data_IF_507009655986
#
_entry.id   IF_507009655986
#
_cell.length_a   1.000
_cell.length_b   1.000
_cell.length_c   1.000
_cell.angle_alpha   90.00
_cell.angle_beta   90.00
_cell.angle_gamma   90.00
#
_symmetry.space_group_name_H-M   'P 1'
#
loop_
_entity.id
_entity.type
_entity.pdbx_description
1 polymer ?
#
# COMPACT_ATOMS: atom_id res chain seq x y z
N UNK A 1 21.24 8.09 28.47
CA UNK A 1 19.52 7.48 28.79
C UNK A 1 18.87 6.95 27.75
N UNK A 2 18.96 8.32 26.64
CA UNK A 2 18.41 8.50 25.61
C UNK A 2 18.81 7.64 24.32
N UNK A 3 20.01 7.57 24.42
CA UNK A 3 20.78 6.44 23.58
C UNK A 3 21.23 5.17 23.99
N UNK A 4 20.93 4.61 24.81
CA UNK A 4 21.06 3.20 25.47
C UNK A 4 19.89 2.59 25.27
N UNK A 5 18.50 3.22 25.59
CA UNK A 5 17.52 2.82 25.45
C UNK A 5 17.21 2.46 23.38
N UNK A 6 17.84 3.83 22.97
CA UNK A 6 17.87 3.35 20.96
C UNK A 6 18.58 2.44 20.86
N UNK A 7 19.65 1.56 21.13
CA UNK A 7 20.70 0.84 20.74
C UNK A 7 20.20 -0.56 21.22
N UNK A 8 19.18 -0.55 22.56
CA UNK A 8 18.47 -1.59 23.43
C UNK A 8 18.14 -2.12 21.96
N UNK A 9 16.94 -1.44 21.63
CA UNK A 9 16.09 -1.59 20.89
C UNK A 9 16.24 -2.18 19.23
N UNK A 10 17.19 -1.42 18.87
CA UNK A 10 17.71 -2.14 17.87
C UNK A 10 18.08 -3.27 17.88
N UNK A 11 19.03 -3.49 18.69
CA UNK A 11 19.71 -4.65 19.04
C UNK A 11 18.21 -6.06 19.47
N UNK A 12 17.66 -5.41 19.93
CA UNK A 12 16.49 -6.81 20.65
C UNK A 12 16.29 -7.26 19.21
N UNK A 13 15.53 -6.30 18.36
CA UNK A 13 14.81 -6.36 17.04
C UNK A 13 15.57 -7.49 16.00
N UNK A 14 16.37 -6.82 15.89
CA UNK A 14 17.64 -7.63 14.76
C UNK A 14 17.81 -9.14 16.10
N UNK A 15 18.33 -9.51 16.83
CA UNK A 15 18.05 -10.47 17.72
C UNK A 15 17.09 -11.28 17.86
N UNK A 16 15.52 -10.50 17.65
CA UNK A 16 14.49 -11.40 17.49
C UNK A 16 14.31 -11.90 16.33
N UNK A 17 14.45 -11.37 15.16
CA UNK A 17 14.62 -12.67 13.86
C UNK A 17 15.55 -13.45 13.96
N UNK A 18 16.01 -13.38 14.65
CA UNK A 18 16.93 -14.62 14.63
C UNK A 18 17.32 -15.82 15.44
N UNK A 19 16.35 -15.36 17.20
CA UNK A 19 15.88 -15.89 17.87
C UNK A 19 14.76 -16.64 18.27
N UNK A 20 13.91 -15.29 18.10
CA UNK A 20 12.25 -15.71 18.58
C UNK A 20 11.47 -16.82 18.37
N UNK A 21 10.48 -17.27 18.80
CA UNK A 21 9.75 -18.80 18.09
C UNK A 21 8.94 -18.02 16.78
N UNK A 22 9.22 -18.37 16.04
CA UNK A 22 8.43 -18.00 14.76
C UNK A 22 6.79 -17.70 14.74
N UNK A 23 6.22 -18.37 15.39
CA UNK A 23 4.59 -17.91 15.48
C UNK A 23 4.26 -17.11 16.22
N UNK A 24 5.02 -16.82 17.68
CA UNK A 24 5.21 -15.70 17.86
C UNK A 24 6.13 -13.79 17.08
N UNK A 25 6.73 -14.39 16.56
CA UNK A 25 7.06 -13.57 15.56
C UNK A 25 6.03 -12.62 14.48
N UNK A 26 6.17 -14.12 14.08
CA UNK A 26 5.58 -13.79 12.87
C UNK A 26 3.94 -12.99 13.47
N UNK A 27 3.18 -13.28 14.71
CA UNK A 27 1.99 -12.35 14.89
C UNK A 27 2.88 -10.84 15.16
N UNK A 28 3.97 -10.85 16.01
CA UNK A 28 4.36 -9.69 16.02
C UNK A 28 4.65 -8.71 15.07
N UNK A 29 4.96 -9.14 13.40
CA UNK A 29 5.38 -8.28 12.41
C UNK A 29 3.78 -8.63 11.88
N UNK A 30 2.45 -9.43 11.58
CA UNK A 30 1.60 -9.45 11.09
C UNK A 30 0.27 -9.05 11.46
N UNK A 31 0.10 -8.52 12.75
CA UNK A 31 -0.64 -7.93 13.71
C UNK A 31 -0.86 -6.71 12.93
N UNK A 32 0.08 -6.18 13.74
CA UNK A 32 0.19 -4.37 13.16
C UNK A 32 -0.27 -4.51 11.52
N UNK A 33 0.67 -5.28 10.43
CA UNK A 33 0.45 -4.90 9.17
C UNK A 33 -1.06 -5.38 9.03
N UNK A 34 -2.05 -6.06 9.06
CA UNK A 34 -3.31 -6.58 9.20
C UNK A 34 -4.43 -5.15 10.03
N UNK A 35 -3.64 -4.73 11.06
CA UNK A 35 -4.58 -3.46 11.15
C UNK A 35 -4.27 -2.29 10.75
N UNK A 36 -3.11 -2.49 9.61
CA UNK A 36 -3.48 -1.31 9.05
C UNK A 36 -3.50 -1.47 7.99
N UNK A 37 -3.83 -2.32 7.16
CA UNK A 37 -4.47 -3.02 5.75
C UNK A 37 -6.22 -2.63 6.26
N UNK A 38 -7.10 -3.19 7.06
CA UNK A 38 -8.08 -2.68 7.72
C UNK A 38 -7.92 -1.02 7.76
N UNK A 39 -7.48 0.16 8.44
CA UNK A 39 -7.38 0.82 8.52
C UNK A 39 -7.31 1.61 7.52
N UNK A 40 -6.30 1.45 6.09
CA UNK A 40 -6.37 1.51 5.14
C UNK A 40 -7.71 1.68 4.08
N UNK A 41 -8.27 0.60 4.11
CA UNK A 41 -9.69 0.19 4.07
C UNK A 41 -10.67 1.39 4.17
N UNK A 42 -11.05 0.86 5.65
CA UNK A 42 -11.94 2.13 6.33
C UNK A 42 -11.79 3.69 6.23
N UNK A 43 -10.43 3.86 5.84
CA UNK A 43 -10.04 5.79 5.33
C UNK A 43 -10.55 6.08 4.28
N UNK A 44 -10.46 5.22 3.30
CA UNK A 44 -10.63 4.93 1.57
C UNK A 44 -12.18 4.85 1.89
N UNK A 45 -12.90 4.15 2.35
CA UNK A 45 -14.10 4.34 2.51
C UNK A 45 -15.32 5.44 2.91
N UNK A 46 -14.45 6.06 4.07
CA UNK A 46 -14.86 7.29 4.68
C UNK A 46 -14.66 8.22 3.55
N UNK A 47 -13.69 8.60 2.92
CA UNK A 47 -13.08 9.12 1.89
C UNK A 47 -14.54 9.49 0.72
N UNK A 48 -14.61 8.40 0.16
CA UNK A 48 -15.67 7.87 -0.57
C UNK A 48 -17.05 8.06 -0.30
N UNK A 49 -17.33 8.36 1.33
CA UNK A 49 -18.61 9.19 1.52
C UNK A 49 -18.70 10.08 1.51
N UNK A 50 -17.47 10.95 1.69
CA UNK A 50 -17.42 12.74 2.28
C UNK A 50 -17.75 13.26 0.65
N UNK A 51 -16.90 12.53 -0.51
CA UNK A 51 -16.97 12.97 -1.64
C UNK A 51 -18.60 12.77 -2.41
N UNK A 52 -19.09 11.36 -1.80
CA UNK A 52 -20.30 11.20 -2.44
C UNK A 52 -21.64 12.11 -1.84
N UNK A 53 -21.29 12.83 -0.47
CA UNK A 53 -22.31 13.80 -0.21
C UNK A 53 -21.74 15.48 -0.30
N UNK A 54 -21.15 15.49 -1.59
CA UNK A 54 -20.94 17.16 -1.99
C UNK A 54 -22.25 17.21 -2.28
N UNK A 55 -23.00 18.46 -1.85
CA UNK A 55 -23.78 18.81 -2.25
C UNK A 55 -24.55 19.20 -3.80
N UNK A 56 -25.52 19.08 -4.63
CA UNK A 56 -25.27 19.13 -5.85
C UNK A 56 -24.51 18.13 -6.82
N UNK A 57 -23.62 17.45 -6.60
CA UNK A 57 -22.24 17.09 -7.35
C UNK A 57 -22.18 16.02 -7.02
N UNK A 58 -22.12 15.51 -6.17
CA UNK A 58 -21.72 14.18 -5.36
C UNK A 58 -21.76 12.86 -6.19
N UNK A 59 -22.86 12.52 -6.96
CA UNK A 59 -22.86 11.28 -7.64
C UNK A 59 -21.56 11.45 -8.74
N UNK A 60 -21.72 12.89 -9.66
CA UNK A 60 -20.58 13.07 -10.82
C UNK A 60 -19.50 13.06 -10.38
N UNK A 61 -19.23 13.87 -9.04
CA UNK A 61 -17.71 13.68 -8.33
C UNK A 61 -16.79 12.26 -8.16
N UNK A 62 -18.23 11.50 -6.93
CA UNK A 62 -17.75 10.14 -7.05
C UNK A 62 -17.38 9.30 -8.66
N UNK A 63 -18.19 9.38 -9.20
CA UNK A 63 -18.24 8.76 -10.73
C UNK A 63 -16.60 8.93 -10.88
N UNK A 64 -16.39 10.50 -11.03
CA UNK A 64 -15.36 11.16 -11.48
C UNK A 64 -14.18 10.49 -10.83
N UNK A 65 -14.20 10.92 -10.02
CA UNK A 65 -13.31 9.99 -9.06
C UNK A 65 -12.56 8.56 -8.65
N UNK A 66 -13.66 7.97 -9.24
CA UNK A 66 -13.48 6.25 -8.94
C UNK A 66 -13.16 5.80 -10.59
N UNK A 67 -13.48 6.91 -11.24
CA UNK A 67 -12.22 6.70 -13.10
C UNK A 67 -11.13 6.85 -12.70
N UNK A 68 -10.74 7.76 -11.89
CA UNK A 68 -9.23 7.84 -11.48
C UNK A 68 -8.62 6.83 -10.86
N UNK A 69 -9.33 5.69 -10.20
CA UNK A 69 -8.61 4.51 -9.93
C UNK A 69 -7.51 3.79 -10.61
N UNK A 70 -7.60 3.47 -11.48
CA UNK A 70 -6.76 2.91 -12.26
C UNK A 70 -5.36 3.77 -12.37
N UNK A 71 -5.68 4.53 -12.79
CA UNK A 71 -4.39 5.71 -12.48
C UNK A 71 -3.51 5.10 -10.95
N UNK A 72 -4.47 5.74 -10.11
CA UNK A 72 -3.86 4.63 -8.40
C UNK A 72 -3.04 3.77 -8.56
N UNK A 73 -3.56 2.73 -9.03
CA UNK A 73 -3.45 1.42 -8.76
C UNK A 73 -2.08 1.32 -9.82
N UNK A 74 -1.98 2.18 -11.08
CA UNK A 74 -0.48 2.36 -11.90
C UNK A 74 1.06 2.91 -10.79
N UNK A 75 0.24 4.36 -9.88
CA UNK A 75 1.46 4.43 -9.41
C UNK A 75 1.61 3.51 -8.23
N UNK A 76 0.71 2.82 -7.45
CA UNK A 76 1.02 2.14 -6.29
C UNK A 76 1.90 0.88 -6.81
N UNK A 77 1.79 0.38 -8.29
CA UNK A 77 2.51 -1.09 -8.70
C UNK A 77 3.59 -0.06 -8.94
N UNK A 78 3.83 0.86 -9.46
CA UNK A 78 5.72 1.54 -9.54
C UNK A 78 5.90 1.94 -8.04
N UNK A 79 5.52 2.08 -7.32
CA UNK A 79 5.72 2.56 -5.92
C UNK A 79 6.44 0.96 -5.23
N UNK A 80 4.90 -0.07 -5.78
CA UNK A 80 6.07 -1.67 -5.05
C UNK A 80 6.98 -2.07 -5.70
N UNK A 81 7.43 -1.41 -6.87
CA UNK A 81 8.26 -1.91 -8.03
C UNK A 81 9.63 -2.11 -7.04
N UNK A 82 9.59 -1.09 -6.51
CA UNK A 82 11.06 -0.87 -5.62
C UNK A 82 11.06 -1.35 -4.36
N UNK A 83 9.59 -0.94 -3.55
CA UNK A 83 9.09 -1.51 -2.39
C UNK A 83 9.55 -2.99 -2.53
N UNK A 84 8.47 -3.92 -3.02
CA UNK A 84 8.82 -5.23 -2.60
C UNK A 84 9.74 -6.27 -3.31
N UNK A 85 10.57 -5.17 -4.05
CA UNK A 85 11.51 -5.57 -4.57
C UNK A 85 13.14 -5.52 -3.69
N UNK A 86 13.01 -4.81 -3.10
CA UNK A 86 13.87 -3.86 -2.33
C UNK A 86 14.27 -4.80 -1.15
N UNK A 87 12.87 -4.26 -0.37
CA UNK A 87 12.87 -4.44 1.12
C UNK A 87 13.82 -6.17 1.29
N UNK A 88 12.97 -6.76 0.42
CA UNK A 88 13.57 -8.33 0.56
C UNK A 88 14.87 -8.73 0.75
N UNK A 89 15.61 -7.86 -0.31
CA UNK A 89 17.37 -7.89 -0.37
C UNK A 89 17.92 -7.11 0.19
N UNK A 90 16.97 -6.10 1.30
CA UNK A 90 18.06 -5.55 2.38
C UNK A 90 17.52 -6.34 3.55
N UNK A 91 16.55 -7.53 3.59
CA UNK A 91 16.17 -8.46 4.54
C UNK A 91 17.50 -9.04 4.86
N UNK A 92 17.74 -9.54 3.32
CA UNK A 92 18.79 -10.79 3.03
C UNK A 92 20.34 -10.37 3.42
N UNK A 93 20.90 -9.22 3.10
CA UNK A 93 22.05 -8.37 3.47
C UNK A 93 21.45 -8.13 4.71
N UNK A 94 21.13 -7.63 5.79
CA UNK A 94 20.71 -7.72 7.19
C UNK A 94 21.37 -9.48 7.60
N UNK A 95 20.51 -9.89 6.86
CA UNK A 95 20.50 -11.77 7.83
C UNK A 95 21.92 -11.82 7.28
N UNK A 96 23.05 -11.57 6.78
CA UNK A 96 24.09 -12.00 6.21
C UNK A 96 25.22 -11.02 6.96
N UNK A 97 24.54 -10.15 7.68
CA UNK A 97 25.49 -8.71 9.05
C UNK A 97 26.11 -7.69 7.59
N UNK A 98 25.33 -8.22 6.42
CA UNK A 98 25.98 -6.88 5.51
C UNK A 98 24.90 -5.50 5.80
N UNK A 99 25.19 -4.80 6.73
CA UNK A 99 23.80 -3.67 7.00
C UNK A 99 24.74 -2.29 5.88
N UNK A 100 25.74 -2.14 5.68
CA UNK A 100 26.00 -1.45 4.59
C UNK A 100 25.64 -1.58 2.89
N UNK A 101 25.60 -2.98 2.64
CA UNK A 101 24.91 -3.17 1.41
C UNK A 101 23.58 -2.96 1.50
N UNK A 102 22.61 -3.68 2.98
CA UNK A 102 21.25 -3.31 2.88
C UNK A 102 21.22 -1.48 2.90
N UNK A 103 22.28 -0.27 3.63
CA UNK A 103 21.82 0.82 3.33
C UNK A 103 22.10 1.56 1.89
N UNK A 104 22.99 0.63 1.26
CA UNK A 104 23.05 1.10 -0.58
C UNK A 104 21.52 0.95 -0.94
N UNK A 105 20.99 -0.71 -0.70
CA UNK A 105 19.85 -1.18 -1.10
C UNK A 105 18.38 0.18 -1.11
N UNK A 106 18.58 0.51 0.58
CA UNK A 106 17.65 1.40 0.41
C UNK A 106 17.50 2.69 -0.27
N UNK A 107 18.70 3.00 -0.11
CA UNK A 107 19.78 4.41 -0.90
C UNK A 107 19.23 4.27 -2.58
N UNK A 108 19.53 3.37 -2.74
CA UNK A 108 18.98 3.16 -4.41
C UNK A 108 17.25 3.27 -5.13
N UNK A 109 16.71 2.44 -3.64
CA UNK A 109 15.49 2.06 -4.00
C UNK A 109 14.68 3.39 -4.00
N UNK A 110 15.19 4.48 -2.29
CA UNK A 110 14.71 5.28 -2.71
C UNK A 110 15.14 6.65 -3.70
N UNK A 111 16.34 6.38 -4.29
CA UNK A 111 16.44 7.56 -5.57
C UNK A 111 15.65 6.79 -7.17
N UNK A 112 15.68 6.06 -7.10
CA UNK A 112 14.60 5.19 -8.04
C UNK A 112 13.32 5.37 -7.97
N UNK A 113 12.51 5.61 -6.98
CA UNK A 113 11.37 6.41 -6.31
C UNK A 113 11.24 7.50 -6.83
N UNK A 114 12.38 8.48 -6.34
CA UNK A 114 12.15 10.02 -6.94
C UNK A 114 12.22 10.19 -8.32
N UNK A 115 13.01 9.32 -9.24
CA UNK A 115 12.46 9.33 -10.78
C UNK A 115 11.82 8.69 -10.93
N UNK A 116 11.34 7.87 -10.25
CA UNK A 116 9.84 7.55 -11.20
C UNK A 116 8.66 8.30 -10.70
N UNK A 117 8.51 8.63 -9.26
CA UNK A 117 7.64 9.81 -9.03
C UNK A 117 7.44 11.08 -10.27
N UNK A 118 8.82 11.30 -10.57
CA UNK A 118 9.17 12.68 -11.44
C UNK A 118 8.55 12.13 -12.81
N UNK A 119 8.97 11.58 -13.50
CA UNK A 119 8.17 10.67 -14.75
C UNK A 119 6.90 10.60 -14.47
N UNK A 120 6.31 9.79 -13.60
CA UNK A 120 4.77 9.50 -13.58
C UNK A 120 3.98 10.91 -13.50
N UNK A 121 4.75 11.45 -12.73
CA UNK A 121 4.37 13.17 -12.52
C UNK A 121 3.79 13.57 -13.70
N UNK A 122 5.32 14.19 -14.50
CA UNK A 122 4.57 14.55 -15.94
C UNK A 122 4.18 13.99 -16.78
N UNK A 123 3.85 12.43 -16.88
CA UNK A 123 3.21 11.98 -18.07
C UNK A 123 1.95 12.08 -17.60
N UNK A 124 1.85 11.94 -15.91
CA UNK A 124 -0.02 11.55 -15.65
C UNK A 124 -0.46 13.25 -15.97
N UNK A 125 0.20 14.19 -15.49
CA UNK A 125 -0.42 15.27 -14.84
C UNK A 125 -0.67 15.96 -16.63
N UNK A 126 0.08 15.90 -17.81
CA UNK A 126 -0.37 15.78 -19.00
C UNK A 126 -1.16 15.37 -19.72
N UNK A 127 -1.18 13.68 -19.60
CA UNK A 127 -2.43 13.03 -19.95
C UNK A 127 -3.54 12.84 -19.16
N UNK A 128 -3.64 13.33 -17.90
CA UNK A 128 -4.65 13.04 -16.84
C UNK A 128 -6.16 13.09 -18.09
N UNK A 129 -6.57 13.94 -18.28
CA UNK A 129 -7.80 14.49 -19.20
C UNK A 129 -7.86 13.22 -20.48
N UNK A 130 -6.87 13.15 -21.15
CA UNK A 130 -7.37 11.95 -22.07
C UNK A 130 -7.21 10.57 -21.67
N UNK A 131 -6.64 9.99 -20.39
CA UNK A 131 -6.73 8.93 -19.54
C UNK A 131 -8.09 8.25 -19.50
N UNK A 132 -8.48 9.57 -18.22
CA UNK A 132 -10.20 9.69 -17.78
C UNK A 132 -10.87 9.30 -18.86
N UNK A 133 -11.40 10.17 -20.16
CA UNK A 133 -11.78 10.01 -21.54
C UNK A 133 -11.74 8.68 -21.83
N UNK A 134 -10.68 8.18 -21.93
CA UNK A 134 -10.35 6.66 -22.55
C UNK A 134 -10.64 5.73 -21.62
N UNK A 135 -10.80 6.26 -19.67
CA UNK A 135 -11.79 5.46 -18.76
C UNK A 135 -13.36 5.39 -18.91
N UNK A 136 -13.66 6.59 -19.38
CA UNK A 136 -15.19 6.36 -20.01
C UNK A 136 -15.96 7.74 -19.02
N UNK A 137 -15.07 8.82 -18.40
CA UNK A 137 -15.47 9.75 -18.55
C UNK A 137 -16.10 10.54 -19.10
N UNK A 138 -17.24 10.84 -18.70
CA UNK A 138 -18.34 11.30 -19.56
C UNK A 138 -18.22 13.14 -19.77
N UNK A 139 -19.01 14.05 -20.34
CA UNK A 139 -19.00 15.64 -19.83
C UNK A 139 -19.16 16.50 -18.41
N UNK A 140 -19.93 15.71 -17.82
CA UNK A 140 -20.05 16.00 -16.67
C UNK A 140 -19.49 15.03 -15.48
N UNK A 141 -18.87 13.97 -15.36
CA UNK A 141 -18.06 13.60 -14.68
C UNK A 141 -16.47 14.21 -15.05
N UNK A 142 -15.69 14.32 -16.11
CA UNK A 142 -14.87 14.77 -16.45
C UNK A 142 -13.85 15.82 -15.68
N UNK A 143 -14.47 16.55 -15.43
CA UNK A 143 -13.92 18.07 -14.68
C UNK A 143 -13.75 17.70 -13.06
N UNK A 144 -14.29 16.91 -12.81
CA UNK A 144 -14.11 16.06 -11.22
C UNK A 144 -13.14 15.33 -11.24
N UNK A 145 -12.99 14.73 -12.33
CA UNK A 145 -11.77 13.30 -12.12
C UNK A 145 -10.37 13.91 -12.65
N UNK A 146 -10.83 15.18 -13.73
CA UNK A 146 -9.18 16.27 -13.33
C UNK A 146 -9.07 16.96 -12.54
N UNK A 147 -9.58 17.53 -11.83
CA UNK A 147 -9.65 18.34 -10.53
C UNK A 147 -9.19 17.31 -9.43
N UNK A 148 -9.56 16.20 -9.40
CA UNK A 148 -9.09 15.44 -8.35
C UNK A 148 -7.54 14.83 -9.29
N UNK A 149 -7.49 14.18 -9.92
CA UNK A 149 -6.26 13.54 -10.28
C UNK A 149 -4.98 14.82 -10.66
N UNK A 150 -5.01 15.92 -11.37
CA UNK A 150 -4.10 17.21 -10.93
C UNK A 150 -3.55 17.06 -9.71
N UNK A 151 -4.10 17.13 -8.71
CA UNK A 151 -3.93 17.54 -7.08
C UNK A 151 -2.64 16.04 -6.87
N UNK A 152 -3.90 15.20 -6.92
CA UNK A 152 -3.44 13.96 -6.62
C UNK A 152 -2.15 13.38 -7.26
N UNK A 153 -1.75 13.69 -8.72
CA UNK A 153 -0.34 13.29 -8.89
C UNK A 153 1.05 14.14 -8.97
N UNK A 154 0.01 15.56 -8.52
CA UNK A 154 1.40 16.42 -8.19
C UNK A 154 1.88 16.21 -6.48
N UNK A 155 0.79 14.84 -5.98
CA UNK A 155 0.96 14.54 -4.35
C UNK A 155 1.76 12.96 -4.70
N UNK A 156 1.79 12.46 -5.90
CA UNK A 156 2.13 11.00 -5.82
C UNK A 156 3.06 11.07 -5.42
N UNK A 157 4.42 11.81 -5.25
CA UNK A 157 5.81 11.52 -4.87
C UNK A 157 5.66 11.17 -2.95
N UNK A 158 4.68 11.41 -2.44
CA UNK A 158 4.49 11.36 -1.20
C UNK A 158 4.30 9.63 -1.13
N UNK A 159 3.22 9.47 -1.80
CA UNK A 159 2.15 7.93 -2.14
C UNK A 159 3.71 7.04 -2.39
N UNK A 160 4.14 7.19 -3.26
CA UNK A 160 5.76 6.99 -3.92
C UNK A 160 6.72 6.49 -2.36
N UNK A 161 6.49 7.50 -1.86
CA UNK A 161 8.04 7.23 -0.71
C UNK A 161 6.93 6.62 0.45
N UNK A 162 5.67 6.72 0.82
CA UNK A 162 4.96 6.05 1.97
C UNK A 162 4.82 4.41 1.37
N UNK A 163 4.26 4.05 -0.07
CA UNK A 163 4.26 3.04 -0.26
C UNK A 163 5.45 2.11 -0.79
N UNK A 164 6.71 2.57 -1.12
CA UNK A 164 7.34 1.87 -1.40
C UNK A 164 9.01 2.01 -0.33
N UNK A 165 8.46 2.97 0.76
CA UNK A 165 9.50 2.95 1.81
C UNK A 165 9.46 1.92 2.54
N UNK A 166 7.98 2.48 3.27
CA UNK A 166 6.98 1.46 4.66
C UNK A 166 7.79 0.07 4.62
N UNK A 167 8.10 -0.98 3.41
CA UNK A 167 8.39 -2.01 3.51
C UNK A 167 9.63 -2.27 3.94
N UNK A 168 10.66 -1.31 3.91
CA UNK A 168 12.32 -1.15 4.55
C UNK A 168 11.99 -0.76 5.84
N UNK A 169 11.04 -0.52 6.66
CA UNK A 169 10.67 -0.37 8.09
C UNK A 169 10.39 -1.67 8.93
N UNK A 170 9.21 -2.27 8.16
CA UNK A 170 8.70 -3.45 8.58
C UNK A 170 10.21 -4.21 8.22
N UNK A 171 10.41 -4.66 7.22
CA UNK A 171 11.85 -5.74 7.41
C UNK A 171 12.75 -5.56 8.42
N UNK A 172 13.33 -4.14 8.85
CA UNK A 172 13.86 -4.38 10.47
C UNK A 172 13.12 -4.53 11.52
N UNK A 173 11.82 -5.24 11.45
CA UNK A 173 11.05 -5.66 12.45
C UNK A 173 10.59 -4.55 13.36
N UNK A 174 9.94 -3.19 12.79
CA UNK A 174 9.25 -2.69 13.27
C UNK A 174 8.13 -2.30 12.73
N UNK A 175 7.40 -3.32 12.56
CA UNK A 175 6.07 -3.42 12.24
C UNK A 175 5.30 -2.23 12.68
N UNK A 176 5.00 -1.62 13.87
CA UNK A 176 4.45 -1.05 15.32
C UNK A 176 4.55 0.42 14.53
N UNK A 177 5.80 0.66 13.87
CA UNK A 177 6.34 1.91 13.70
C UNK A 177 5.37 2.19 11.58
N UNK A 178 5.97 1.16 11.33
CA UNK A 178 5.15 0.76 9.57
C UNK A 178 3.57 0.99 9.77
N UNK A 179 3.04 0.57 11.06
CA UNK A 179 1.38 0.47 10.77
C UNK A 179 1.35 2.27 11.60
N UNK A 180 2.40 2.78 12.15
CA UNK A 180 1.58 3.99 12.75
C UNK A 180 1.98 5.01 11.87
N UNK A 181 2.19 4.87 10.70
CA UNK A 181 2.28 5.81 9.88
C UNK A 181 1.10 5.69 8.79
N UNK A 182 0.69 4.38 8.48
CA UNK A 182 -1.27 4.62 7.86
C UNK A 182 -1.82 4.84 8.74
N UNK A 183 -1.64 5.00 10.18
CA UNK A 183 -2.77 5.59 11.27
C UNK A 183 -2.99 6.84 11.18
N UNK A 184 -1.43 7.28 10.95
CA UNK A 184 -1.35 8.70 11.48
C UNK A 184 -1.87 9.57 10.22
N UNK A 185 -1.73 8.56 9.05
CA UNK A 185 -2.39 9.43 7.66
C UNK A 185 -3.94 9.43 7.25
N UNK A 186 -4.63 8.15 7.87
CA UNK A 186 -5.40 7.75 8.00
C UNK A 186 -6.74 8.98 8.59
N UNK A 187 -6.01 9.05 10.01
CA UNK A 187 -6.43 10.00 11.19
C UNK A 187 -6.33 11.59 10.55
N UNK A 188 -5.61 11.89 9.87
CA UNK A 188 -5.57 13.40 9.56
C UNK A 188 -6.06 12.99 8.19
N UNK A 189 -6.37 12.08 7.11
CA UNK A 189 -7.29 12.51 6.05
C UNK A 189 -8.62 12.45 6.38
N UNK A 190 -8.60 11.50 7.81
CA UNK A 190 -10.81 11.64 7.86
C UNK A 190 -10.67 13.39 8.65
N UNK A 191 -9.83 13.54 9.16
CA UNK A 191 -10.09 14.74 9.59
C UNK A 191 -10.10 16.40 8.86
N UNK A 192 -9.02 16.04 7.94
CA UNK A 192 -9.23 17.15 6.51
C UNK A 192 -10.29 16.90 5.43
N UNK A 193 -10.66 15.93 5.22
CA UNK A 193 -11.61 15.87 4.29
C UNK A 193 -12.99 16.36 4.54
N UNK A 194 -13.30 16.54 5.58
CA UNK A 194 -14.74 17.20 6.04
C UNK A 194 -14.09 18.76 6.22
N UNK A 195 -13.24 19.49 6.71
CA UNK A 195 -12.27 20.55 6.37
C UNK A 195 -12.55 21.38 4.86
N UNK A 196 -11.87 20.62 4.27
CA UNK A 196 -11.58 20.93 2.55
C UNK A 196 -12.76 20.55 1.69
N UNK A 197 -13.55 19.82 1.91
CA UNK A 197 -14.86 19.59 1.25
C UNK A 197 -16.09 20.50 1.36
N UNK A 198 -16.17 20.45 2.66
CA UNK A 198 -17.93 21.59 3.53
C UNK A 198 -17.26 22.94 3.82
N UNK A 199 -16.42 22.87 5.24
CA UNK A 199 -15.85 24.42 5.66
C UNK A 199 -15.44 24.96 4.21
N UNK A 200 -14.39 24.68 3.68
CA UNK A 200 -13.68 25.43 2.91
C UNK A 200 -14.35 25.83 1.52
N UNK A 201 -15.53 24.27 1.38
CA UNK A 201 -15.84 24.65 0.36
C UNK A 201 -15.41 24.10 -1.48
N UNK A 202 -14.21 23.69 -1.17
CA UNK A 202 -13.54 22.87 -2.05
C UNK A 202 -13.25 21.52 -3.16
N UNK A 203 -14.84 20.87 -2.56
CA UNK A 203 -15.50 19.82 -3.29
C UNK A 203 -14.06 18.65 -3.19
N UNK A 204 -14.49 18.78 -3.97
CA UNK A 204 -13.51 17.12 -4.94
C UNK A 204 -11.87 17.70 -4.89
N UNK A 205 -11.39 19.08 -5.01
CA UNK A 205 -10.19 19.07 -4.71
C UNK A 205 -9.82 19.11 -3.49
N UNK A 206 -10.48 19.64 -2.54
CA UNK A 206 -10.44 19.44 -1.36
C UNK A 206 -10.40 17.92 -0.67
N UNK A 207 -10.97 16.72 -1.32
CA UNK A 207 -10.65 15.40 -0.94
C UNK A 207 -9.04 15.07 -1.43
N UNK A 208 -8.84 15.76 -2.83
CA UNK A 208 -7.60 14.80 -3.08
C UNK A 208 -6.38 15.86 -2.58
N UNK A 209 -6.92 16.81 -1.76
CA UNK A 209 -5.73 17.68 -0.76
C UNK A 209 -5.53 17.38 0.22
N UNK A 210 -6.75 17.04 0.96
CA UNK A 210 -6.66 16.44 2.63
C UNK A 210 -5.92 14.63 2.09
N UNK A 211 -6.18 14.00 0.86
CA UNK A 211 -5.25 12.55 0.74
C UNK A 211 -3.72 13.18 0.72
N UNK A 212 -3.35 14.20 -0.15
CA UNK A 212 -2.16 14.82 -0.74
C UNK A 212 -1.47 14.82 0.65
N UNK A 213 -2.42 15.95 1.69
CA UNK A 213 -1.69 16.27 2.79
C UNK A 213 -1.37 15.50 3.70
N UNK A 214 -2.24 14.46 4.10
CA UNK A 214 -1.97 13.14 4.85
C UNK A 214 -0.80 12.32 4.71
N UNK A 215 -0.59 12.19 3.23
CA UNK A 215 0.29 11.17 2.65
C UNK A 215 2.06 12.02 2.59
N UNK A 216 1.94 13.23 2.58
CA UNK A 216 3.17 14.07 2.79
C UNK A 216 3.80 13.92 4.33
N UNK A 217 2.51 13.68 5.44
CA UNK A 217 2.63 13.61 6.87
C UNK A 217 3.39 12.20 7.07
N UNK A 218 2.84 10.88 6.36
CA UNK A 218 3.51 9.48 6.08
C UNK A 218 4.75 10.16 5.69
N UNK A 219 5.04 10.63 4.82
CA UNK A 219 5.98 10.33 3.74
C UNK A 219 7.44 10.93 4.55
N UNK A 220 6.92 11.95 5.36
CA UNK A 220 8.29 12.58 6.72
C UNK A 220 8.33 12.09 7.41
N UNK A 221 7.28 11.27 8.02
CA UNK A 221 7.51 10.19 9.29
C UNK A 221 8.04 9.07 8.98
N UNK A 222 8.06 9.04 7.84
CA UNK A 222 8.91 7.70 7.44
C UNK A 222 11.01 8.22 7.09
N UNK A 223 10.77 9.34 6.26
CA UNK A 223 12.02 9.60 5.64
C UNK A 223 12.70 10.13 7.60
N UNK A 224 11.70 10.58 8.30
CA UNK A 224 12.71 11.43 9.91
C UNK A 224 12.72 9.95 10.71
N UNK A 225 12.25 8.93 10.35
CA UNK A 225 12.41 7.44 10.83
C UNK A 225 13.47 6.97 10.42
N UNK A 226 13.55 6.66 8.84
CA UNK A 226 14.70 5.86 8.27
C UNK A 226 16.44 7.11 8.83
N UNK A 227 15.74 7.89 8.44
CA UNK A 227 16.94 9.14 8.70
C UNK A 227 17.65 9.32 10.38
N UNK A 228 17.02 9.07 11.41
CA UNK A 228 16.92 8.86 12.81
C UNK A 228 17.84 7.79 13.41
N UNK A 229 17.98 8.01 14.48
CA UNK A 229 19.29 6.97 15.47
C UNK A 229 18.62 5.59 15.84
N UNK A 230 17.08 5.47 15.48
CA UNK A 230 15.95 4.48 16.04
C UNK A 230 16.15 3.21 14.93
N UNK A 231 16.86 3.43 13.62
CA UNK A 231 16.78 2.86 12.45
C UNK A 231 18.01 1.85 12.48
N UNK A 232 17.91 0.72 12.26
CA UNK A 232 19.33 -0.40 11.52
C UNK A 232 19.31 0.46 10.21
N UNK A 233 18.92 0.51 9.37
CA UNK A 233 19.41 1.13 7.95
C UNK A 233 19.23 2.68 7.89
N UNK A 234 20.25 3.39 7.95
CA UNK A 234 20.14 4.67 7.55
C UNK A 234 20.21 5.13 6.20
N UNK A 235 19.57 5.91 5.95
CA UNK A 235 19.13 6.55 4.75
C UNK A 235 20.30 8.17 4.43
N UNK A 236 21.12 7.65 3.78
CA UNK A 236 22.38 8.60 3.53
C UNK A 236 21.79 9.06 2.00
N UNK A 237 22.66 10.18 1.69
CA UNK A 237 22.89 10.79 0.90
C UNK A 237 23.65 10.28 -0.19
N UNK A 238 24.82 10.08 0.20
CA UNK A 238 25.87 9.01 -0.17
C UNK A 238 25.42 7.13 -0.76
N UNK A 239 24.19 7.09 -0.59
CA UNK A 239 23.90 5.76 -0.99
C UNK A 239 22.98 6.44 -2.40
N UNK A 240 22.49 7.37 -2.31
CA UNK A 240 21.71 8.09 -4.01
C UNK A 240 21.88 7.73 -5.16
N UNK A 241 23.13 7.64 -5.34
CA UNK A 241 24.08 7.24 -6.67
C UNK A 241 23.15 5.52 -7.08
N UNK A 242 22.65 5.41 -8.00
CA UNK A 242 22.18 4.60 -8.56
C UNK A 242 22.95 3.53 -9.32
N UNK A 243 23.55 2.49 -8.98
CA UNK A 243 24.09 1.28 -9.13
C UNK A 243 23.41 0.11 -9.66
N UNK A 244 23.70 0.11 -11.27
CA UNK A 244 23.03 -1.33 -11.96
C UNK A 244 23.03 -2.47 -10.74
N UNK A 245 24.64 -3.14 -10.31
CA UNK A 245 24.21 -4.47 -10.10
C UNK A 245 23.53 -4.20 -8.38
N UNK A 246 22.78 -3.15 -7.88
CA UNK A 246 21.80 -3.18 -6.75
C UNK A 246 20.36 -2.92 -7.22
N UNK A 247 20.28 -2.38 -8.51
CA UNK A 247 18.92 -1.58 -8.98
C UNK A 247 18.29 -2.66 -9.57
N UNK A 248 18.95 -3.19 -10.38
CA UNK A 248 18.55 -3.93 -11.51
C UNK A 248 17.61 -5.12 -10.55
N UNK A 249 18.72 -6.21 -9.64
CA UNK A 249 18.47 -7.67 -8.63
C UNK A 249 16.63 -7.11 -8.10
N UNK A 250 16.97 -5.94 -7.37
CA UNK A 250 15.81 -5.12 -6.75
C UNK A 250 14.79 -5.16 -7.84
N UNK A 251 14.55 -4.10 -8.72
CA UNK A 251 13.41 -4.79 -10.11
C UNK A 251 12.75 -5.54 -10.57
N UNK A 252 14.12 -6.76 -11.16
CA UNK A 252 13.68 -8.04 -11.26
C UNK A 252 13.03 -8.75 -10.05
N UNK A 253 13.37 -8.80 -8.89
CA UNK A 253 12.49 -9.21 -7.52
C UNK A 253 10.91 -8.41 -7.85
N UNK A 254 10.76 -6.93 -7.36
CA UNK A 254 9.68 -5.88 -7.97
C UNK A 254 8.99 -6.22 -8.83
N UNK A 255 9.32 -7.26 -10.06
CA UNK A 255 8.66 -6.86 -11.35
C UNK A 255 7.57 -7.98 -11.02
N UNK A 256 7.20 -8.90 -10.00
CA UNK A 256 6.38 -9.92 -10.09
C UNK A 256 5.05 -9.59 -9.58
N UNK A 257 5.45 -8.50 -8.36
CA UNK A 257 4.24 -7.66 -7.54
C UNK A 257 3.62 -6.73 -8.65
N UNK A 258 4.76 -5.96 -9.69
CA UNK A 258 4.09 -4.57 -10.92
C UNK A 258 3.11 -5.47 -11.48
N UNK A 259 3.61 -6.67 -12.14
CA UNK A 259 2.88 -7.37 -13.29
C UNK A 259 1.51 -7.60 -12.63
N UNK A 260 1.62 -8.27 -11.30
CA UNK A 260 0.27 -8.61 -10.71
C UNK A 260 -0.60 -7.34 -10.39
N UNK A 261 0.13 -6.36 -9.36
CA UNK A 261 -1.11 -5.37 -9.73
C UNK A 261 -1.73 -4.63 -11.12
N UNK A 262 -0.74 -4.68 -12.09
CA UNK A 262 -1.17 -4.36 -13.34
C UNK A 262 -2.09 -5.01 -14.12
N UNK A 263 -2.04 -6.48 -13.60
CA UNK A 263 -3.00 -7.54 -14.51
C UNK A 263 -4.10 -7.25 -14.02
N UNK A 264 -4.13 -6.86 -12.46
CA UNK A 264 -5.18 -7.12 -11.66
C UNK A 264 -6.21 -6.03 -12.19
N UNK A 265 -5.83 -4.56 -12.78
CA UNK A 265 -6.32 -3.57 -12.97
C UNK A 265 -7.03 -3.91 -14.38
N UNK A 266 -6.22 -4.33 -15.00
CA UNK A 266 -7.01 -4.86 -16.78
C UNK A 266 -7.87 -5.78 -16.85
N UNK A 267 -7.45 -6.60 -15.65
CA UNK A 267 -8.56 -7.56 -15.26
C UNK A 267 -10.14 -6.55 -14.99
N UNK A 268 -10.01 -6.17 -14.35
CA UNK A 268 -11.03 -5.35 -13.32
C UNK A 268 -11.38 -4.44 -14.15
N UNK A 269 -11.01 -3.55 -15.16
CA UNK A 269 -11.74 -2.48 -16.14
C UNK A 269 -12.57 -3.62 -17.39
N UNK A 270 -11.88 -4.82 -18.02
CA UNK A 270 -11.88 -5.69 -18.86
C UNK A 270 -13.11 -6.12 -18.32
N UNK A 271 -13.47 -6.86 -17.04
CA UNK A 271 -14.95 -7.78 -16.50
C UNK A 271 -16.05 -6.67 -16.56
N UNK A 272 -15.96 -5.37 -15.69
CA UNK A 272 -16.67 -3.78 -15.36
C UNK A 272 -17.73 -4.03 -17.00
N UNK A 273 -16.26 -3.61 -17.80
CA UNK A 273 -16.73 -2.98 -19.29
C UNK A 273 -17.60 -4.70 -19.99
N UNK A 274 -17.63 -5.63 -19.81
CA UNK A 274 -17.75 -6.83 -20.34
C UNK A 274 -19.45 -7.13 -19.55
N UNK A 275 -19.40 -6.92 -18.44
CA UNK A 275 -20.31 -6.91 -17.52
C UNK A 275 -21.08 -5.80 -18.20
N UNK A 276 -21.04 -4.91 -17.79
CA UNK A 276 -22.02 -3.62 -18.37
C UNK A 276 -22.52 -3.81 -19.67
N UNK A 277 -21.79 -4.62 -20.30
CA UNK A 277 -22.22 -4.60 -22.12
C UNK A 277 -23.31 -5.59 -22.05
N UNK A 278 -23.20 -7.22 -21.13
CA UNK A 278 -24.13 -8.42 -21.43
C UNK A 278 -24.44 -8.90 -20.23
N UNK A 279 -24.65 -7.89 -19.63
CA UNK A 279 -24.94 -8.12 -18.07
C UNK A 279 -25.66 -6.84 -17.49
N UNK A 280 -25.70 -5.75 -17.84
CA UNK A 280 -26.15 -4.57 -17.77
C UNK A 280 -25.87 -4.19 -16.24
N UNK A 281 -26.41 -3.43 -15.79
CA UNK A 281 -26.16 -2.65 -14.52
C UNK A 281 -26.38 -4.04 -13.06
N UNK A 282 -27.09 -4.52 -13.21
CA UNK A 282 -27.42 -5.53 -12.45
C UNK A 282 -26.59 -6.35 -12.41
N UNK A 283 -25.50 -6.77 -13.02
CA UNK A 283 -24.32 -7.75 -12.68
C UNK A 283 -23.16 -7.09 -12.64
N UNK A 284 -23.46 -5.82 -12.87
CA UNK A 284 -22.15 -5.11 -12.33
C UNK A 284 -22.54 -4.41 -10.89
N UNK A 285 -23.66 -4.45 -10.45
CA UNK A 285 -23.79 -4.61 -9.42
C UNK A 285 -23.56 -5.74 -8.46
N UNK A 286 -23.81 -6.78 -8.82
CA UNK A 286 -23.66 -8.01 -8.25
C UNK A 286 -21.88 -8.11 -7.78
N UNK A 287 -21.28 -8.07 -9.21
CA UNK A 287 -19.95 -8.59 -9.39
C UNK A 287 -18.99 -6.92 -8.56
N UNK A 288 -19.89 -5.70 -7.68
CA UNK A 288 -19.06 -4.79 -7.34
C UNK A 288 -19.23 -5.77 -5.73
N UNK A 289 -20.75 -5.85 -5.36
CA UNK A 289 -20.33 -7.04 -3.99
C UNK A 289 -19.62 -8.08 -4.28
N UNK A 290 -19.42 -8.76 -4.65
CA UNK A 290 -18.06 -9.93 -4.62
C UNK A 290 -17.30 -9.55 -4.62
N UNK A 291 -16.55 -8.56 -5.35
CA UNK A 291 -15.26 -7.92 -4.96
C UNK A 291 -15.12 -6.87 -4.07
N UNK A 292 -15.89 -6.66 -3.27
CA UNK A 292 -15.91 -5.68 -1.65
C UNK A 292 -15.87 -6.71 -0.92
N UNK A 293 -16.34 -7.86 -0.99
CA UNK A 293 -16.58 -9.18 -0.02
C UNK A 293 -15.18 -9.82 0.03
N UNK A 294 -14.57 -10.25 -1.20
CA UNK A 294 -13.32 -10.57 -1.41
C UNK A 294 -12.01 -9.72 -1.04
N UNK A 295 -12.31 -8.20 -1.02
CA UNK A 295 -11.33 -7.72 -0.51
C UNK A 295 -11.03 -7.72 1.26
N UNK A 296 -12.57 -8.19 1.75
CA UNK A 296 -12.28 -8.64 3.07
C UNK A 296 -11.67 -9.70 3.69
N UNK A 297 -11.52 -10.04 2.30
CA UNK A 297 -10.49 -11.57 2.69
C UNK A 297 -9.33 -11.26 2.31
N UNK A 298 -9.48 -10.36 1.14
CA UNK A 298 -7.29 -10.00 0.59
C UNK A 298 -6.76 -9.53 1.94
N UNK A 299 -6.98 -8.63 2.04
CA UNK A 299 -6.48 -7.53 2.99
C UNK A 299 -5.74 -8.05 4.05
N UNK A 300 -6.51 -9.06 5.28
CA UNK A 300 -6.16 -9.82 6.17
C UNK A 300 -5.04 -10.19 5.86
N UNK A 301 -4.97 -11.53 4.70
CA UNK A 301 -3.78 -12.03 4.05
C UNK A 301 -2.51 -11.10 3.31
N UNK A 302 -3.05 -10.15 2.70
CA UNK A 302 -1.66 -9.32 2.89
C UNK A 302 -0.91 -8.85 4.00
N UNK A 303 -1.35 -8.85 4.94
CA UNK A 303 -1.10 -8.00 6.02
C UNK A 303 -0.29 -9.15 6.35
N UNK A 304 -0.61 -10.66 6.40
CA UNK A 304 -0.12 -11.90 7.27
C UNK A 304 1.42 -11.92 6.26
N UNK A 305 0.99 -11.92 5.07
CA UNK A 305 2.41 -12.26 4.05
C UNK A 305 3.17 -10.94 4.16
N UNK A 306 2.63 -9.92 4.40
CA UNK A 306 4.20 -8.61 4.81
C UNK A 306 4.21 -9.08 6.24
N UNK A 307 3.88 -9.80 6.67
CA UNK A 307 4.66 -9.79 8.36
C UNK A 307 5.61 -10.99 8.12
N UNK A 308 5.54 -12.02 7.15
CA UNK A 308 6.22 -13.09 7.39
C UNK A 308 7.49 -12.90 6.24
N UNK A 309 7.33 -12.08 5.14
CA UNK A 309 8.50 -11.83 4.37
C UNK A 309 9.87 -10.96 4.87
N UNK A 310 9.66 -10.60 5.87
CA UNK A 310 10.95 -10.11 6.50
C UNK A 310 11.69 -11.22 7.13
N UNK A 311 10.92 -11.90 8.01
CA UNK A 311 11.12 -13.39 8.50
C UNK A 311 11.84 -14.23 7.64
N UNK A 312 11.28 -14.52 6.45
CA UNK A 312 11.78 -15.17 5.90
C UNK A 312 13.16 -14.99 4.69
N UNK A 313 13.09 -13.82 4.90
CA UNK A 313 14.05 -12.77 4.22
C UNK A 313 15.35 -12.97 4.73
N UNK A 314 15.24 -12.76 6.23
CA UNK A 314 16.38 -12.04 6.84
C UNK A 314 16.86 -13.76 7.06
N UNK A 315 16.52 -14.41 7.38
CA UNK A 315 16.61 -16.25 7.75
C UNK A 315 17.28 -16.49 7.14
N UNK A 316 16.46 -16.31 5.09
CA UNK A 316 17.67 -17.12 4.18
C UNK A 316 19.08 -15.88 4.05
N UNK A 317 18.97 -14.98 4.22
CA UNK A 317 20.52 -14.08 4.45
C UNK A 317 21.42 -15.19 5.25
N UNK A 318 20.59 -15.10 7.06
CA UNK A 318 21.42 -15.88 7.52
C UNK A 318 22.04 -17.22 7.44
N UNK A 319 21.31 -17.90 6.15
CA UNK A 319 21.77 -19.14 5.96
C UNK A 319 21.19 -20.36 6.89
N UNK A 320 19.81 -19.91 8.12
CA UNK A 320 18.88 -20.49 8.50
C UNK A 320 17.88 -21.33 7.69
N UNK A 321 18.02 -22.04 6.89
CA UNK A 321 17.14 -22.72 5.87
C UNK A 321 16.10 -23.46 6.50
N UNK A 322 16.25 -24.16 8.31
CA UNK A 322 15.52 -24.33 9.25
C UNK A 322 14.35 -23.33 9.64
N UNK A 323 14.60 -22.21 9.97
CA UNK A 323 13.77 -21.60 10.17
C UNK A 323 13.00 -20.68 8.83
N UNK A 324 13.50 -20.43 7.98
CA UNK A 324 12.89 -20.15 6.55
C UNK A 324 11.82 -21.08 6.48
N UNK A 325 11.72 -22.75 6.43
CA UNK A 325 11.02 -23.82 6.15
C UNK A 325 9.66 -23.09 7.45
N UNK A 326 10.35 -23.36 8.53
CA UNK A 326 9.05 -23.39 9.49
C UNK A 326 8.47 -22.28 9.66
N UNK A 327 8.87 -20.26 9.00
CA UNK A 327 8.33 -19.48 8.73
C UNK A 327 7.45 -19.39 7.92
N UNK A 328 8.08 -20.04 6.30
CA UNK A 328 6.85 -20.61 5.57
C UNK A 328 5.49 -21.33 5.67
N UNK A 329 6.29 -22.48 6.57
CA UNK A 329 4.58 -23.29 6.76
C UNK A 329 3.87 -22.85 7.62
N UNK A 330 4.34 -22.09 9.05
CA UNK A 330 3.58 -21.22 9.96
C UNK A 330 2.76 -20.21 8.85
N UNK A 331 3.36 -19.72 8.14
CA UNK A 331 2.35 -18.62 7.38
C UNK A 331 1.27 -19.42 6.49
N UNK A 332 1.46 -20.39 5.82
CA UNK A 332 0.96 -20.95 5.10
C UNK A 332 -0.33 -21.41 5.57
N UNK A 333 0.17 -22.18 6.61
CA UNK A 333 -0.92 -22.86 7.60
C UNK A 333 -2.53 -21.79 8.31
N UNK A 334 -1.44 -20.58 8.71
CA UNK A 334 -2.08 -19.58 9.02
C UNK A 334 -3.60 -18.93 8.36
N UNK A 335 -2.90 -18.84 6.78
CA UNK A 335 -3.40 -17.89 5.91
C UNK A 335 -4.32 -19.20 5.53
N UNK A 336 -4.07 -20.80 5.44
CA UNK A 336 -4.99 -21.74 4.79
C UNK A 336 -6.18 -21.70 5.75
N UNK A 337 -5.69 -21.85 7.07
CA UNK A 337 -7.23 -21.95 8.00
C UNK A 337 -8.10 -20.38 8.24
N UNK A 338 -7.36 -18.89 8.11
CA UNK A 338 -7.97 -17.86 7.31
C UNK A 338 -8.66 -18.03 6.38
N UNK A 339 -8.52 -18.53 5.50
CA UNK A 339 -9.16 -18.67 3.65
C UNK A 339 -10.54 -19.30 4.38
N UNK A 340 -9.85 -20.42 4.69
CA UNK A 340 -10.79 -21.83 4.51
C UNK A 340 -12.09 -21.25 5.58
N UNK A 341 -12.10 -20.82 7.17
CA UNK A 341 -12.91 -20.20 7.84
C UNK A 341 -13.69 -19.49 7.17
N UNK A 342 -13.04 -18.34 6.22
CA UNK A 342 -14.00 -16.95 6.15
C UNK A 342 -14.58 -17.64 4.56
N UNK A 343 -13.77 -18.71 3.58
CA UNK A 343 -14.72 -19.38 3.00
C UNK A 343 -16.09 -19.78 3.30
N UNK A 344 -16.50 -20.54 4.62
CA UNK A 344 -16.74 -21.42 5.66
C UNK A 344 -18.10 -20.58 5.64
N UNK A 345 -17.61 -19.31 6.02
CA UNK A 345 -18.59 -18.27 6.46
C UNK A 345 -19.45 -17.94 5.39
N UNK A 346 -18.46 -17.61 4.52
CA UNK A 346 -19.38 -17.48 3.25
C UNK A 346 -20.71 -17.93 2.68
N UNK A 347 -20.09 -18.99 2.53
CA UNK A 347 -21.06 -20.54 2.39
C UNK A 347 -22.43 -20.63 3.03
N UNK A 348 -22.24 -20.38 4.24
CA UNK A 348 -23.31 -20.69 5.55
C UNK A 348 -23.93 -19.39 5.53
N UNK A 349 -24.11 -18.09 5.61
CA UNK A 349 -24.22 -17.06 5.69
C UNK A 349 -24.57 -15.94 4.33
N UNK A 350 -24.70 -16.77 3.32
CA UNK A 350 -24.58 -15.92 2.22
C UNK A 350 -25.20 -14.38 1.97
N UNK A 351 -26.38 -14.32 2.72
CA UNK A 351 -27.12 -13.48 2.93
C UNK A 351 -26.74 -12.48 3.62
N UNK A 352 -26.15 -12.70 5.06
CA UNK A 352 -25.35 -12.11 5.62
C UNK A 352 -24.56 -10.97 4.85
N UNK A 353 -23.75 -11.46 4.54
CA UNK A 353 -22.96 -10.47 3.39
C UNK A 353 -23.76 -10.01 1.88
N UNK A 354 -24.47 -10.23 1.46
CA UNK A 354 -25.34 -9.70 0.37
C UNK A 354 -26.39 -8.25 1.43
N UNK A 355 -27.04 -8.79 2.54
CA UNK A 355 -27.76 -7.85 3.03
C UNK A 355 -26.41 -6.57 3.70
N UNK A 356 -25.11 -6.66 4.28
CA UNK A 356 -24.73 -5.46 3.76
C UNK A 356 -24.76 -4.77 2.49
N UNK A 357 -24.45 -4.92 1.66
CA UNK A 357 -24.49 -4.26 0.49
C UNK A 357 -26.24 -3.92 0.08
N UNK A 358 -26.63 -4.65 0.30
CA UNK A 358 -28.26 -4.63 -0.45
C UNK A 358 -29.52 -5.24 0.50
N UNK A 359 -30.37 -4.14 0.59
CA UNK A 359 -31.76 -4.34 1.19
C UNK A 359 -32.63 -5.40 0.73
N UNK A 360 -32.39 -5.59 -0.76
CA UNK A 360 -33.30 -6.41 -1.63
C UNK A 360 -32.77 -7.83 -1.33
#
# INVERSE_FOLDING_TARGET
>A
LRLVGSEMCIRDSSQAMETEKIPRLLAQLAIPAVVAQIINLLYNIVDRIYIGHISGVGAAALTGVGLFTPILMLINAFAMLAGSGGAPRAAISMGKKDNKTAEKILGNCFAILMLMAAALTVIFFTFAPQLLTMFGASDKTLPYGVDYARIYILGSIFVLIVMGMNPFITTQGFAKISMMTTVIGAVINIILDPIFIFVFHLGVKGAALATVLSQAVGAIWILRFLSGKKTILHLKKENFKLQKEIILPCLALGISTFVMLSTESILSISFTSSLSRYGGDLAVGAMTIITSVSQLATLPLQGICQGGQPIMSYNYGAGNRNRVKKAFFTQFTVCTIFTGCFWLIMLLFPKMFAGIFSNN
#
